data_IF_251864733074
#
_entry.id   IF_251864733074
#
_cell.length_a   1.000
_cell.length_b   1.000
_cell.length_c   1.000
_cell.angle_alpha   90.00
_cell.angle_beta   90.00
_cell.angle_gamma   90.00
#
_symmetry.space_group_name_H-M   'P 1'
#
loop_
_entity.id
_entity.type
_entity.pdbx_description
1 polymer ?
#
# COMPACT_ATOMS: atom_id res chain seq x y z
N UNK A 1 10.55 -11.37 13.01
CA UNK A 1 10.59 -11.54 11.50
C UNK A 1 9.81 -10.43 11.54
N UNK A 2 9.44 -9.44 10.94
CA UNK A 2 8.68 -8.64 9.93
C UNK A 2 8.58 -8.79 8.39
N UNK A 3 7.15 -8.87 8.20
CA UNK A 3 6.41 -9.18 6.21
C UNK A 3 6.29 -8.12 6.21
N UNK A 4 7.19 -7.28 5.01
CA UNK A 4 6.26 -6.18 4.02
C UNK A 4 6.24 -6.79 2.64
N UNK A 5 4.88 -6.02 2.21
CA UNK A 5 4.98 -5.93 0.86
C UNK A 5 5.33 -4.46 0.15
N UNK A 6 5.05 -4.67 -1.41
CA UNK A 6 5.43 -3.70 -2.02
C UNK A 6 4.53 -3.09 -2.29
N UNK A 7 3.34 -2.55 -2.89
CA UNK A 7 2.46 -1.93 -3.25
C UNK A 7 1.37 -1.08 -2.69
N UNK A 8 0.71 -0.16 -3.83
CA UNK A 8 0.03 0.99 -3.48
C UNK A 8 -1.74 0.51 -3.56
N UNK A 9 -2.03 -0.58 -4.07
CA UNK A 9 -3.00 -1.08 -4.02
C UNK A 9 -3.75 -1.56 -2.74
N UNK A 10 -4.64 -1.00 -2.13
CA UNK A 10 -4.86 -0.38 -1.10
C UNK A 10 -6.05 -2.01 -0.79
N UNK A 11 -6.81 -2.49 -2.08
CA UNK A 11 -7.78 -3.99 -2.01
C UNK A 11 -6.51 -5.05 -1.83
N UNK A 12 -5.28 -5.17 -1.75
CA UNK A 12 -4.11 -6.50 -1.89
C UNK A 12 -3.92 -6.16 -0.31
N UNK A 13 -3.97 -4.53 -0.01
CA UNK A 13 -2.94 -4.83 1.23
C UNK A 13 -4.21 -5.16 2.91
N UNK A 14 -5.55 -4.98 2.18
CA UNK A 14 -6.20 -5.04 2.98
C UNK A 14 -6.73 -6.60 3.00
N UNK A 15 -6.26 -7.32 2.00
CA UNK A 15 -6.61 -8.81 2.01
C UNK A 15 -5.14 -9.11 2.54
N UNK A 16 -4.26 -8.69 2.72
CA UNK A 16 -2.77 -8.87 3.29
C UNK A 16 -2.64 -8.88 4.52
N UNK A 17 -3.75 -7.37 5.52
CA UNK A 17 -3.99 -6.87 6.50
C UNK A 17 -3.20 -8.04 8.06
N UNK A 18 -3.54 -9.79 7.62
CA UNK A 18 -3.56 -10.10 8.58
C UNK A 18 -2.32 -11.06 8.99
N UNK A 19 -1.35 -10.73 7.67
CA UNK A 19 -0.41 -11.61 7.37
C UNK A 19 1.07 -10.85 7.53
N UNK A 20 0.77 -9.61 7.05
CA UNK A 20 1.92 -7.92 6.91
C UNK A 20 2.02 -7.44 8.05
N UNK A 21 3.47 -6.90 8.25
CA UNK A 21 3.21 -5.84 9.64
C UNK A 21 3.63 -4.35 8.98
N UNK A 22 3.59 -4.20 7.45
CA UNK A 22 3.47 -3.06 6.90
C UNK A 22 3.71 -2.88 5.45
N UNK A 23 3.49 -1.86 4.91
CA UNK A 23 3.61 -1.57 3.23
C UNK A 23 4.92 -0.70 2.91
N UNK A 24 5.57 -1.05 2.13
CA UNK A 24 6.55 -0.06 1.36
C UNK A 24 5.83 0.25 0.28
N UNK A 25 6.19 1.84 -0.68
CA UNK A 25 5.68 2.37 -1.05
C UNK A 25 6.41 3.27 -2.18
N UNK A 26 5.91 3.66 -3.16
CA UNK A 26 6.96 4.50 -4.15
C UNK A 26 6.10 5.09 -4.63
N UNK A 27 6.41 6.40 -5.70
CA UNK A 27 5.45 7.41 -6.52
C UNK A 27 5.30 6.72 -7.90
N UNK A 28 6.12 5.53 -8.39
CA UNK A 28 6.04 4.87 -9.64
C UNK A 28 4.97 3.81 -9.12
N UNK A 29 4.66 3.01 -7.96
CA UNK A 29 3.31 2.19 -7.44
C UNK A 29 2.37 3.19 -7.53
N UNK A 30 2.03 4.61 -6.49
CA UNK A 30 1.38 5.18 -6.42
C UNK A 30 0.57 6.05 -7.65
N UNK A 31 1.52 6.13 -8.66
CA UNK A 31 0.93 6.37 -9.49
C UNK A 31 0.05 5.67 -10.84
N UNK A 32 0.19 4.03 -10.55
CA UNK A 32 -0.49 3.26 -10.96
C UNK A 32 -1.90 3.37 -10.37
N UNK A 33 -2.24 3.89 -9.43
CA UNK A 33 -3.43 3.60 -8.70
C UNK A 33 -4.62 4.93 -9.37
N UNK A 34 -3.84 5.58 -10.26
CA UNK A 34 -4.76 7.04 -10.73
C UNK A 34 -5.39 7.65 -10.25
N UNK A 35 -4.95 8.29 -8.59
CA UNK A 35 -5.83 8.71 -7.67
C UNK A 35 -4.92 9.56 -7.34
N UNK A 36 -5.34 10.54 -6.78
CA UNK A 36 -4.00 11.60 -5.32
C UNK A 36 -3.30 10.78 -4.32
N UNK A 37 -2.54 11.48 -4.66
CA UNK A 37 -1.25 10.61 -3.75
C UNK A 37 -1.57 11.09 -2.22
N UNK A 38 -1.95 11.98 -1.82
CA UNK A 38 -2.33 11.89 -0.07
C UNK A 38 -3.72 10.92 -0.31
N UNK A 39 -4.63 10.96 -0.97
CA UNK A 39 -5.67 9.99 -0.74
C UNK A 39 -5.23 8.69 -0.72
N UNK A 40 -4.26 7.85 -1.53
CA UNK A 40 -3.24 6.83 -1.05
C UNK A 40 -2.61 6.53 -0.21
N UNK A 41 -2.14 7.30 0.33
CA UNK A 41 -1.14 6.93 1.72
C UNK A 41 -2.03 7.19 2.61
N UNK A 42 -3.21 7.82 2.95
CA UNK A 42 -3.97 7.96 3.86
C UNK A 42 -4.98 6.93 4.27
N UNK A 43 -5.13 6.33 3.21
CA UNK A 43 -5.63 4.71 2.93
C UNK A 43 -4.91 3.54 3.19
N UNK A 44 -3.76 3.60 3.12
CA UNK A 44 -2.54 2.69 3.45
C UNK A 44 -2.40 2.93 5.22
N UNK A 45 -2.52 3.85 5.56
CA UNK A 45 -2.35 4.31 7.20
C UNK A 45 -3.48 4.41 8.31
#
# INVERSE_FOLDING_TARGET
MKFFIDTANVSEIREMAWLIDGVTTNPSLVAREKRPFEQVIAEIC
#
